data_IF_405631356304
#
_entry.id   IF_405631356304
#
_cell.length_a   1.000
_cell.length_b   1.000
_cell.length_c   1.000
_cell.angle_alpha   90.00
_cell.angle_beta   90.00
_cell.angle_gamma   90.00
#
_symmetry.space_group_name_H-M   'P 1'
#
loop_
_entity.id
_entity.type
_entity.pdbx_description
1 polymer ?
#
# COMPACT_ATOMS: atom_id res chain seq x y z
N UNK A 1 33.77 -59.01 4.22
CA UNK A 1 32.86 -58.83 4.87
C UNK A 1 33.19 -57.10 5.70
N UNK A 2 32.77 -56.49 4.82
CA UNK A 2 33.00 -55.06 5.52
C UNK A 2 34.08 -54.53 4.01
N UNK A 3 34.35 -53.16 3.75
CA UNK A 3 33.23 -52.53 2.73
C UNK A 3 34.54 -52.01 1.77
N UNK A 4 33.70 -51.04 0.51
CA UNK A 4 33.66 -49.60 0.48
C UNK A 4 32.37 -49.06 -0.25
N UNK A 5 33.00 -47.53 0.60
CA UNK A 5 31.83 -46.02 0.13
C UNK A 5 32.32 -45.93 -1.46
N UNK A 6 30.83 -45.42 -2.27
CA UNK A 6 31.17 -44.31 -3.49
C UNK A 6 30.18 -43.77 -3.35
N UNK A 7 30.57 -42.52 -3.55
CA UNK A 7 29.22 -41.48 -4.09
C UNK A 7 28.76 -41.61 -5.91
N UNK A 8 27.78 -41.31 -6.10
CA UNK A 8 27.69 -40.43 -7.09
C UNK A 8 26.73 -39.54 -7.33
N UNK A 9 26.66 -38.19 -7.52
CA UNK A 9 26.39 -37.44 -7.72
C UNK A 9 24.65 -37.45 -8.31
N UNK A 10 23.95 -36.74 -7.82
CA UNK A 10 22.92 -36.45 -8.05
C UNK A 10 22.33 -34.74 -8.65
N UNK A 11 22.76 -34.92 -10.07
CA UNK A 11 22.30 -33.37 -11.04
C UNK A 11 21.40 -32.52 -10.68
N UNK A 12 22.21 -31.29 -11.02
CA UNK A 12 20.85 -30.18 -10.31
C UNK A 12 20.12 -30.53 -12.05
N UNK A 13 18.33 -30.20 -11.29
CA UNK A 13 17.27 -30.05 -11.90
C UNK A 13 17.45 -28.46 -12.13
N UNK A 14 17.87 -27.79 -13.34
CA UNK A 14 17.58 -27.00 -13.59
C UNK A 14 16.22 -26.89 -13.98
N UNK A 15 15.35 -25.82 -13.52
CA UNK A 15 14.19 -24.99 -14.80
C UNK A 15 13.33 -25.69 -14.16
N UNK A 16 12.59 -24.87 -13.05
CA UNK A 16 11.52 -23.91 -14.01
C UNK A 16 10.46 -22.86 -13.18
N UNK A 17 10.65 -21.82 -13.48
CA UNK A 17 9.41 -20.64 -13.17
C UNK A 17 9.38 -20.26 -11.86
N UNK A 18 10.34 -19.29 -11.48
CA UNK A 18 9.80 -18.17 -10.87
C UNK A 18 8.29 -17.57 -11.53
N UNK A 19 7.60 -17.93 -10.88
CA UNK A 19 6.12 -17.56 -10.76
C UNK A 19 7.04 -15.76 -10.20
N UNK A 20 7.10 -14.95 -10.84
CA UNK A 20 6.98 -13.72 -11.31
C UNK A 20 5.11 -13.14 -11.23
N UNK A 21 4.48 -12.96 -9.99
CA UNK A 21 3.02 -12.61 -10.10
C UNK A 21 3.58 -10.65 -10.48
N UNK A 22 3.23 -11.40 -11.91
CA UNK A 22 3.71 -9.58 -12.32
C UNK A 22 2.40 -9.39 -12.56
N UNK A 23 1.12 -9.53 -11.81
CA UNK A 23 0.03 -8.84 -11.54
C UNK A 23 0.09 -7.51 -12.82
N UNK A 24 -0.54 -7.61 -13.84
CA UNK A 24 -0.84 -6.77 -14.62
C UNK A 24 -1.74 -5.84 -14.33
N UNK A 25 -1.37 -4.95 -13.37
CA UNK A 25 -2.57 -3.53 -13.14
C UNK A 25 -2.03 -2.66 -14.45
N UNK A 26 -2.91 -3.11 -15.27
CA UNK A 26 -3.43 -2.50 -16.81
C UNK A 26 -3.37 -0.94 -16.42
N UNK A 27 -2.16 -0.51 -16.89
CA UNK A 27 -1.66 0.66 -17.15
C UNK A 27 -2.41 1.57 -17.73
N UNK A 28 -3.59 1.93 -17.42
CA UNK A 28 -4.78 3.30 -17.19
C UNK A 28 -3.72 4.81 -17.57
N UNK A 29 -3.94 5.31 -18.21
CA UNK A 29 -3.26 6.68 -17.85
C UNK A 29 -3.96 7.15 -16.80
N UNK A 30 -4.03 7.26 -15.53
CA UNK A 30 -4.52 7.71 -14.44
C UNK A 30 -3.48 9.11 -13.73
N UNK A 31 -3.67 10.72 -13.64
CA UNK A 31 -3.23 11.21 -13.63
C UNK A 31 -2.63 11.55 -11.82
N UNK A 32 -2.00 11.17 -11.56
CA UNK A 32 -1.44 10.95 -10.26
C UNK A 32 -0.89 12.62 -9.56
N UNK A 33 -1.36 12.72 -8.56
CA UNK A 33 -1.45 14.69 -8.30
C UNK A 33 -0.18 14.38 -6.82
N UNK A 34 -0.02 13.40 -6.25
CA UNK A 34 1.15 13.07 -5.37
C UNK A 34 2.31 12.19 -6.49
N UNK A 35 3.25 12.54 -5.14
CA UNK A 35 4.94 11.26 -5.79
C UNK A 35 4.63 10.21 -5.43
N UNK A 36 4.80 9.53 -6.39
CA UNK A 36 4.11 7.68 -6.97
C UNK A 36 4.33 6.88 -4.82
N UNK A 37 5.83 7.51 -4.48
CA UNK A 37 6.01 6.89 -2.78
C UNK A 37 4.84 7.05 -1.92
N UNK A 38 4.55 8.15 -2.23
CA UNK A 38 4.01 8.93 -1.15
C UNK A 38 2.23 8.56 -1.24
N UNK A 39 1.80 8.38 -2.56
CA UNK A 39 0.55 8.52 -3.30
C UNK A 39 0.24 6.46 -2.64
N UNK A 40 1.33 5.43 -2.88
CA UNK A 40 1.90 4.32 -2.36
C UNK A 40 1.57 4.01 -0.72
N UNK A 41 2.11 4.72 -0.10
CA UNK A 41 2.29 4.64 1.57
C UNK A 41 0.92 5.36 1.95
N UNK A 42 0.91 6.13 1.18
CA UNK A 42 -1.03 6.27 1.71
C UNK A 42 -1.89 5.76 1.59
N UNK A 43 -2.04 5.20 0.55
CA UNK A 43 -2.76 4.23 -0.05
C UNK A 43 -2.91 2.79 1.10
N UNK A 44 -1.51 2.41 1.49
CA UNK A 44 -1.73 1.69 2.12
C UNK A 44 -1.68 2.04 3.72
N UNK A 45 -1.64 2.59 4.39
CA UNK A 45 -2.46 3.60 5.23
C UNK A 45 -3.74 3.58 5.65
N UNK A 46 -4.53 4.08 5.05
CA UNK A 46 -5.94 3.84 4.77
C UNK A 46 -6.86 2.67 3.96
N UNK A 47 -6.09 1.86 3.42
CA UNK A 47 -6.27 0.52 3.79
C UNK A 47 -6.62 -0.66 4.97
N UNK A 48 -5.07 -0.08 5.93
CA UNK A 48 -5.04 -0.47 6.99
C UNK A 48 -6.05 0.05 8.07
N UNK A 49 -6.86 1.04 8.11
CA UNK A 49 -7.70 1.90 8.62
C UNK A 49 -8.40 0.92 9.15
N UNK A 50 -9.03 1.23 10.39
CA UNK A 50 -10.27 -0.15 11.19
C UNK A 50 -11.28 0.52 10.27
N UNK A 51 -11.77 1.62 9.99
CA UNK A 51 -12.81 2.45 9.70
C UNK A 51 -12.83 3.08 8.49
N UNK A 52 -13.56 3.08 7.67
CA UNK A 52 -13.52 3.64 6.67
C UNK A 52 -13.03 5.50 6.91
N UNK A 53 -12.71 5.88 5.50
CA UNK A 53 -12.04 7.03 5.82
C UNK A 53 -13.15 8.28 6.51
N UNK A 54 -14.13 8.05 5.47
CA UNK A 54 -15.30 9.32 5.60
C UNK A 54 -16.06 8.92 7.02
N UNK A 55 -15.99 7.75 7.82
CA UNK A 55 -16.83 7.76 9.05
C UNK A 55 -15.33 8.64 10.13
N UNK A 56 -14.19 8.33 10.05
CA UNK A 56 -13.10 8.95 10.58
C UNK A 56 -12.94 10.31 10.77
N UNK A 57 -13.47 10.38 9.68
CA UNK A 57 -13.29 12.23 9.06
C UNK A 57 -14.60 13.11 9.65
N UNK A 58 -15.88 12.49 9.77
CA UNK A 58 -17.23 12.43 10.56
C UNK A 58 -16.96 12.57 12.26
N UNK A 59 -16.21 11.73 12.33
CA UNK A 59 -15.71 11.14 13.93
C UNK A 59 -15.01 12.19 14.33
N UNK A 60 -13.94 13.01 13.59
CA UNK A 60 -13.08 13.77 14.50
C UNK A 60 -13.77 15.74 13.99
N UNK A 61 -14.17 15.61 13.33
CA UNK A 61 -15.44 16.70 13.03
C UNK A 61 -16.71 16.94 14.18
N UNK A 62 -16.82 15.56 15.22
CA UNK A 62 -18.07 15.87 15.99
C UNK A 62 -17.43 15.25 17.50
N UNK A 63 -15.78 15.42 17.09
CA UNK A 63 -14.76 15.16 18.66
C UNK A 63 -15.52 13.96 19.25
N UNK A 64 -15.80 12.46 18.30
CA UNK A 64 -16.37 11.74 18.92
C UNK A 64 -15.64 10.42 19.46
N UNK A 65 -15.48 10.69 20.99
CA UNK A 65 -14.56 9.68 21.47
C UNK A 65 -15.03 8.17 21.59
N UNK A 66 -16.42 7.95 20.98
CA UNK A 66 -16.45 6.49 20.93
C UNK A 66 -16.23 5.70 19.97
N UNK A 67 -15.29 6.31 18.98
CA UNK A 67 -14.49 5.74 17.41
C UNK A 67 -13.39 5.14 18.74
N UNK A 68 -13.40 3.69 18.56
CA UNK A 68 -12.15 2.86 19.40
C UNK A 68 -11.16 2.81 18.00
N UNK A 69 -10.01 3.99 17.77
CA UNK A 69 -9.08 3.99 17.26
C UNK A 69 -7.75 3.95 18.82
N UNK A 70 -6.63 2.67 18.25
CA UNK A 70 -5.78 3.22 19.38
C UNK A 70 -4.80 4.25 19.27
N UNK A 71 -3.72 4.74 20.01
CA UNK A 71 -3.13 6.06 19.94
C UNK A 71 -2.19 6.02 18.86
N UNK A 72 -1.79 4.34 19.00
CA UNK A 72 -0.32 4.13 17.88
C UNK A 72 -0.87 4.07 16.48
N UNK A 73 -2.38 3.72 16.28
CA UNK A 73 -3.03 3.76 14.57
C UNK A 73 -3.02 4.99 14.23
N UNK A 74 -3.72 6.25 15.20
CA UNK A 74 -3.66 7.84 15.55
C UNK A 74 -1.99 8.12 14.13
N UNK A 75 -1.12 7.83 15.23
CA UNK A 75 0.13 8.30 14.74
C UNK A 75 0.90 8.14 14.05
N UNK A 76 0.43 6.47 13.70
CA UNK A 76 0.88 6.40 11.97
C UNK A 76 -0.14 6.66 11.77
N UNK A 77 -0.80 7.04 11.35
CA UNK A 77 -1.68 7.86 10.52
C UNK A 77 -1.57 9.75 10.08
N UNK A 78 -0.98 10.12 11.44
CA UNK A 78 0.10 11.41 11.26
C UNK A 78 0.84 11.02 10.84
N UNK A 79 1.88 10.45 10.74
CA UNK A 79 3.05 10.29 9.94
C UNK A 79 3.16 10.51 8.46
N UNK A 80 1.78 9.56 8.17
CA UNK A 80 1.99 9.56 6.95
C UNK A 80 1.04 10.69 6.32
N UNK A 81 0.31 11.42 7.27
CA UNK A 81 -0.46 12.34 6.62
C UNK A 81 0.14 13.47 5.70
N UNK A 82 -0.80 13.37 4.39
CA UNK A 82 -0.45 14.47 3.19
C UNK A 82 -0.20 16.09 4.01
N UNK A 83 1.22 16.52 3.37
CA UNK A 83 1.73 18.14 3.80
C UNK A 83 0.45 19.18 3.21
N UNK A 84 0.75 20.31 4.06
CA UNK A 84 -0.40 20.89 3.06
C UNK A 84 -0.06 20.98 1.97
N UNK A 85 0.94 21.48 1.66
CA UNK A 85 1.79 21.29 -0.15
C UNK A 85 0.69 20.27 -1.09
N UNK A 86 0.66 18.74 -0.61
CA UNK A 86 0.44 17.65 -0.88
C UNK A 86 -1.45 18.23 -1.16
N UNK A 87 -1.61 18.60 -0.05
CA UNK A 87 -3.53 18.67 0.24
C UNK A 87 -3.78 19.47 -0.91
N UNK A 88 -3.12 20.75 -0.80
CA UNK A 88 -3.62 21.78 -2.13
C UNK A 88 -3.80 21.69 -3.31
N UNK A 89 -2.25 20.81 -3.58
CA UNK A 89 -2.52 20.07 -4.73
C UNK A 89 -3.56 19.21 -5.46
N UNK A 90 -4.32 18.22 -3.99
CA UNK A 90 -5.28 17.09 -4.79
C UNK A 90 -6.16 18.66 -4.64
N UNK A 91 -6.60 19.91 -4.01
CA UNK A 91 -7.69 20.32 -3.64
C UNK A 91 -7.57 21.37 -5.03
N UNK A 92 -6.38 21.65 -5.62
CA UNK A 92 -6.58 22.27 -6.96
C UNK A 92 -6.74 21.42 -8.05
N UNK A 93 -6.96 20.29 -8.25
CA UNK A 93 -6.69 19.22 -8.79
C UNK A 93 -8.30 18.90 -9.74
N UNK A 94 -8.21 19.54 -10.47
CA UNK A 94 -9.71 20.09 -11.65
C UNK A 94 -10.14 19.31 -12.40
N UNK A 95 -9.12 17.63 -12.76
CA UNK A 95 -10.18 16.67 -13.47
C UNK A 95 -10.71 15.91 -12.94
N UNK A 96 -11.69 14.95 -13.41
CA UNK A 96 -12.33 14.05 -12.95
C UNK A 96 -11.90 13.29 -11.59
N UNK A 97 -12.64 13.08 -10.36
CA UNK A 97 -12.36 12.02 -9.52
C UNK A 97 -11.90 10.62 -10.03
N UNK A 98 -12.69 10.10 -11.23
CA UNK A 98 -12.39 9.17 -11.93
C UNK A 98 -11.02 8.63 -12.64
N UNK A 99 -10.39 9.93 -12.74
CA UNK A 99 -8.86 10.09 -13.58
C UNK A 99 -7.63 10.06 -12.12
N UNK A 100 -8.08 9.98 -11.31
CA UNK A 100 -7.21 9.95 -10.62
C UNK A 100 -6.64 8.45 -10.06
N UNK A 101 -5.54 8.68 -9.50
CA UNK A 101 -4.77 6.35 -9.38
C UNK A 101 -4.50 6.43 -8.36
N UNK A 102 -4.02 5.10 -8.09
CA UNK A 102 -3.49 4.56 -7.02
C UNK A 102 -2.32 4.47 -6.83
#
# INVERSE_FOLDING_TARGET
LEPPTCMTSRTPLSSARGQCFSARLSRGGGTSVLDRERAQILGIILKKMPVPFDIFCRALDRLDHTLHVSEEDIDGWLQAWPTEDEQKRVLDFRGLNTELRD
#
